data_IF_830928717122
#
_entry.id   IF_830928717122
#
_cell.length_a   1.000
_cell.length_b   1.000
_cell.length_c   1.000
_cell.angle_alpha   90.00
_cell.angle_beta   90.00
_cell.angle_gamma   90.00
#
_symmetry.space_group_name_H-M   'P 1'
#
loop_
_entity.id
_entity.type
_entity.pdbx_description
1 polymer ?
#
# COMPACT_ATOMS: atom_id res chain seq x y z
N UNK A 1 48.37 0.33 -49.86
CA UNK A 1 47.01 -0.44 -49.57
C UNK A 1 47.51 -2.06 -49.55
N UNK A 2 48.03 -2.55 -48.67
CA UNK A 2 47.43 -2.96 -47.27
C UNK A 2 48.47 -2.99 -46.03
N UNK A 3 49.38 -2.31 -44.90
CA UNK A 3 49.47 -3.06 -43.99
C UNK A 3 48.74 -3.80 -42.82
N UNK A 4 49.26 -5.22 -42.96
CA UNK A 4 48.96 -5.94 -41.81
C UNK A 4 48.72 -5.25 -40.22
N UNK A 5 47.68 -5.51 -39.79
CA UNK A 5 47.45 -4.98 -38.23
C UNK A 5 47.95 -5.22 -37.24
N UNK A 6 48.48 -4.80 -36.57
CA UNK A 6 48.88 -5.58 -35.09
C UNK A 6 48.04 -5.39 -34.42
N UNK A 7 48.04 -6.60 -33.86
CA UNK A 7 47.07 -7.52 -32.56
C UNK A 7 47.57 -7.13 -31.59
N UNK A 8 47.02 -5.78 -30.93
CA UNK A 8 47.11 -6.02 -29.30
C UNK A 8 46.59 -7.33 -28.41
N UNK A 9 47.76 -8.24 -28.05
CA UNK A 9 47.62 -9.04 -26.90
C UNK A 9 47.94 -8.36 -25.58
N UNK A 10 46.55 -8.50 -25.23
CA UNK A 10 46.77 -8.13 -23.39
C UNK A 10 47.79 -9.19 -22.84
N UNK A 11 48.06 -8.60 -21.85
CA UNK A 11 49.02 -9.26 -21.27
C UNK A 11 47.93 -10.82 -20.41
N UNK A 12 48.13 -11.96 -20.60
CA UNK A 12 47.31 -12.81 -19.64
C UNK A 12 47.21 -12.78 -18.03
N UNK A 13 46.26 -12.39 -17.57
CA UNK A 13 45.99 -12.17 -16.25
C UNK A 13 46.87 -13.20 -15.41
N UNK A 14 47.34 -12.57 -14.13
CA UNK A 14 48.40 -13.73 -13.35
C UNK A 14 47.24 -15.31 -12.76
N UNK A 15 47.96 -15.96 -12.48
CA UNK A 15 47.17 -17.07 -12.80
C UNK A 15 46.53 -17.24 -11.68
N UNK A 16 45.10 -17.29 -10.52
CA UNK A 16 44.72 -17.27 -9.28
C UNK A 16 45.58 -18.42 -8.56
N UNK A 17 45.98 -17.50 -7.60
CA UNK A 17 46.61 -18.87 -6.84
C UNK A 17 45.91 -19.73 -6.10
N UNK A 18 46.22 -21.40 -5.93
CA UNK A 18 45.46 -22.46 -5.85
C UNK A 18 44.82 -22.16 -4.89
N UNK A 19 43.71 -22.35 -4.07
CA UNK A 19 42.93 -22.20 -3.26
C UNK A 19 43.61 -23.21 -2.24
N UNK A 20 44.62 -23.18 -0.96
CA UNK A 20 44.89 -23.92 0.20
C UNK A 20 43.94 -25.10 0.12
N UNK A 21 44.68 -26.10 -0.18
CA UNK A 21 43.87 -27.76 0.21
C UNK A 21 43.36 -27.42 1.81
N UNK A 22 42.28 -27.24 2.24
CA UNK A 22 41.63 -27.50 3.70
C UNK A 22 42.24 -29.01 3.95
N UNK A 23 42.61 -29.53 5.03
CA UNK A 23 42.35 -30.33 5.87
C UNK A 23 41.16 -30.68 5.94
N UNK A 24 40.45 -31.73 5.66
CA UNK A 24 39.24 -31.92 6.05
C UNK A 24 39.14 -32.30 7.85
N UNK A 25 38.08 -31.37 8.58
CA UNK A 25 38.09 -31.66 9.55
C UNK A 25 36.15 -32.40 9.43
N UNK A 26 36.22 -33.41 10.30
CA UNK A 26 35.14 -34.25 10.99
C UNK A 26 34.10 -32.99 11.66
N UNK A 27 33.38 -32.17 10.96
CA UNK A 27 32.12 -31.57 11.69
C UNK A 27 30.66 -32.18 12.05
N UNK A 28 30.18 -31.46 13.02
CA UNK A 28 28.57 -32.37 13.17
C UNK A 28 27.79 -31.57 12.16
N UNK A 29 26.62 -32.88 12.57
CA UNK A 29 25.43 -32.79 11.56
C UNK A 29 24.54 -31.30 11.97
N UNK A 30 24.36 -30.39 10.88
CA UNK A 30 23.68 -29.13 11.48
C UNK A 30 22.86 -29.24 12.18
N UNK A 31 21.33 -30.68 11.73
CA UNK A 31 20.04 -30.89 11.86
C UNK A 31 19.76 -31.98 12.86
N UNK A 32 20.58 -32.47 13.64
CA UNK A 32 20.94 -33.92 14.46
C UNK A 32 21.31 -33.33 15.86
N UNK A 33 21.15 -32.51 16.32
CA UNK A 33 21.41 -31.83 17.71
C UNK A 33 20.22 -32.38 18.45
N UNK A 34 21.12 -33.00 19.63
CA UNK A 34 20.67 -33.78 20.86
C UNK A 34 20.39 -32.18 22.00
N UNK A 35 19.15 -31.87 22.07
CA UNK A 35 18.78 -30.84 23.01
C UNK A 35 19.77 -30.24 23.66
N UNK A 36 19.55 -28.60 24.18
CA UNK A 36 20.96 -28.44 24.85
C UNK A 36 20.44 -28.57 25.95
N UNK A 37 21.30 -28.85 27.17
CA UNK A 37 21.29 -28.96 28.73
C UNK A 37 20.40 -28.18 29.24
N UNK A 38 19.64 -27.40 30.58
CA UNK A 38 18.85 -26.77 31.16
C UNK A 38 20.08 -25.90 31.04
N UNK A 39 21.63 -26.28 31.56
CA UNK A 39 22.58 -25.14 31.53
C UNK A 39 23.26 -24.89 30.58
N UNK A 40 22.85 -24.93 29.36
CA UNK A 40 23.29 -24.09 28.06
C UNK A 40 24.29 -25.39 27.45
N UNK A 41 24.77 -26.55 27.63
CA UNK A 41 25.78 -27.28 27.52
C UNK A 41 25.40 -28.28 26.51
N UNK A 42 25.53 -28.39 24.75
CA UNK A 42 25.21 -29.02 23.88
C UNK A 42 25.22 -30.50 24.50
N UNK A 43 24.46 -31.57 24.47
CA UNK A 43 24.37 -33.11 25.13
C UNK A 43 24.95 -33.63 24.14
N UNK A 44 26.19 -33.51 23.67
CA UNK A 44 26.00 -34.04 21.81
C UNK A 44 25.19 -34.09 20.32
N UNK A 45 25.28 -34.94 19.68
CA UNK A 45 24.91 -35.11 18.78
C UNK A 45 24.15 -36.39 18.47
N UNK A 46 22.99 -36.61 18.04
CA UNK A 46 22.22 -37.55 17.41
C UNK A 46 23.28 -38.51 16.69
N UNK A 47 23.81 -39.56 16.89
CA UNK A 47 24.40 -40.48 15.81
C UNK A 47 25.84 -40.04 15.13
N UNK A 48 26.42 -39.41 15.85
CA UNK A 48 27.68 -38.70 15.95
C UNK A 48 28.82 -38.88 16.93
N UNK A 49 29.88 -39.56 16.79
CA UNK A 49 30.60 -39.93 17.83
C UNK A 49 32.54 -39.78 17.12
N UNK A 50 32.48 -38.16 17.01
CA UNK A 50 33.55 -38.32 16.58
C UNK A 50 34.58 -38.47 17.37
N UNK A 51 35.93 -38.59 16.70
CA UNK A 51 37.27 -39.15 17.58
C UNK A 51 37.58 -38.31 18.84
N UNK A 52 38.14 -38.08 20.18
CA UNK A 52 38.20 -37.38 20.90
C UNK A 52 39.72 -37.79 21.67
N UNK A 53 40.42 -36.51 21.63
CA UNK A 53 41.76 -36.92 22.75
C UNK A 53 41.47 -37.90 24.10
N UNK A 54 42.48 -38.85 24.71
CA UNK A 54 42.16 -39.36 25.50
C UNK A 54 41.38 -40.64 25.58
N UNK A 55 40.53 -41.06 24.72
CA UNK A 55 39.83 -41.84 24.72
C UNK A 55 40.21 -43.57 24.80
N UNK A 56 39.83 -44.50 25.35
CA UNK A 56 40.66 -45.88 25.78
C UNK A 56 41.11 -46.67 24.89
N UNK A 57 41.41 -46.23 23.43
CA UNK A 57 42.34 -46.39 22.59
C UNK A 57 43.30 -45.97 22.78
N UNK A 58 43.15 -44.72 23.17
CA UNK A 58 44.75 -43.99 23.37
C UNK A 58 45.35 -43.84 24.73
N UNK A 59 44.85 -44.80 25.36
CA UNK A 59 45.61 -45.46 26.91
C UNK A 59 46.41 -46.38 26.99
N UNK A 60 48.00 -46.14 26.45
CA UNK A 60 48.88 -47.17 26.33
C UNK A 60 49.44 -47.81 27.54
N UNK A 61 48.61 -48.48 28.06
CA UNK A 61 48.65 -49.31 29.33
C UNK A 61 49.22 -50.88 29.02
N UNK A 62 50.11 -51.57 30.41
CA UNK A 62 50.49 -52.75 29.52
C UNK A 62 49.93 -53.53 29.25
N UNK A 63 48.43 -53.64 29.68
CA UNK A 63 47.76 -54.76 29.39
C UNK A 63 46.81 -54.72 28.29
N UNK A 64 46.53 -53.19 27.41
CA UNK A 64 46.40 -53.06 26.41
C UNK A 64 47.60 -53.32 25.53
N UNK A 65 48.47 -53.11 25.58
CA UNK A 65 49.72 -53.09 24.66
C UNK A 65 49.99 -54.62 24.07
N UNK A 66 49.68 -55.15 25.29
CA UNK A 66 50.44 -56.82 25.48
C UNK A 66 49.22 -57.62 25.13
N UNK A 67 47.93 -57.45 25.07
CA UNK A 67 46.19 -58.15 24.84
C UNK A 67 45.61 -57.51 23.79
N UNK A 68 45.94 -56.16 23.15
CA UNK A 68 45.03 -55.14 22.71
C UNK A 68 43.84 -54.93 23.31
N UNK A 69 43.29 -53.70 22.33
CA UNK A 69 41.67 -53.64 23.10
C UNK A 69 40.96 -54.02 22.36
N UNK A 70 40.03 -54.50 23.18
CA UNK A 70 39.17 -55.53 22.64
C UNK A 70 37.73 -54.98 23.50
N UNK A 71 36.36 -54.54 22.48
CA UNK A 71 35.33 -53.96 23.33
C UNK A 71 34.85 -55.10 23.56
N UNK A 72 34.18 -54.73 24.96
CA UNK A 72 33.62 -55.40 25.70
C UNK A 72 31.59 -55.43 25.43
N UNK A 73 31.22 -56.49 25.46
CA UNK A 73 29.21 -56.00 24.99
C UNK A 73 29.09 -55.34 26.43
N UNK A 74 28.30 -54.60 26.29
CA UNK A 74 27.50 -53.87 27.48
C UNK A 74 26.30 -54.66 27.95
N UNK A 75 26.28 -56.14 27.14
CA UNK A 75 25.26 -56.60 27.56
C UNK A 75 25.31 -57.91 27.48
N UNK A 76 25.47 -58.75 28.41
CA UNK A 76 25.60 -60.52 28.77
C UNK A 76 25.56 -61.16 26.73
N UNK A 77 23.74 -60.86 26.90
CA UNK A 77 23.28 -61.54 26.35
C UNK A 77 22.78 -60.92 24.82
N UNK A 78 23.43 -60.39 24.47
CA UNK A 78 22.77 -59.30 22.69
C UNK A 78 22.73 -60.18 21.53
N UNK A 79 23.12 -61.29 21.44
CA UNK A 79 22.43 -62.10 20.26
C UNK A 79 21.10 -62.86 20.99
N UNK A 80 20.65 -62.71 22.03
CA UNK A 80 19.19 -63.19 22.36
C UNK A 80 17.97 -62.60 21.91
N UNK A 81 17.33 -63.44 21.30
CA UNK A 81 15.92 -62.76 21.18
C UNK A 81 15.17 -62.13 22.21
N UNK A 82 14.52 -60.55 22.68
CA UNK A 82 13.62 -60.29 23.47
C UNK A 82 12.12 -60.90 23.03
N UNK A 83 12.08 -61.64 22.27
CA UNK A 83 10.16 -62.61 21.80
C UNK A 83 9.98 -62.96 23.38
N UNK A 84 10.29 -63.89 23.65
CA UNK A 84 9.35 -64.18 25.44
C UNK A 84 9.30 -63.41 26.18
N UNK A 85 10.44 -62.27 26.54
CA UNK A 85 9.96 -61.31 27.27
C UNK A 85 9.02 -60.29 26.97
N UNK A 86 8.42 -60.01 25.78
CA UNK A 86 7.54 -59.05 25.37
C UNK A 86 6.64 -59.16 24.81
N UNK A 87 5.93 -60.61 24.44
CA UNK A 87 5.03 -61.23 23.51
C UNK A 87 3.56 -60.90 24.36
N UNK A 88 4.04 -61.81 25.64
CA UNK A 88 2.19 -61.59 26.42
C UNK A 88 2.16 -60.38 26.91
N UNK A 89 3.13 -58.95 27.06
CA UNK A 89 3.44 -57.40 27.65
C UNK A 89 2.52 -56.70 26.38
N UNK A 90 2.95 -57.33 25.11
CA UNK A 90 2.53 -56.56 23.61
C UNK A 90 1.22 -56.84 23.25
N UNK A 91 0.68 -58.38 23.67
CA UNK A 91 -0.64 -58.62 23.79
C UNK A 91 -1.84 -58.13 24.25
N UNK A 92 -1.02 -57.81 25.65
CA UNK A 92 -1.98 -57.27 26.84
C UNK A 92 -2.80 -55.36 25.88
N UNK A 93 -3.96 -55.22 25.44
CA UNK A 93 -4.57 -54.36 25.38
C UNK A 93 -4.23 -53.31 26.34
N UNK A 94 -4.15 -53.11 27.79
CA UNK A 94 -3.66 -51.80 28.43
C UNK A 94 -2.22 -51.48 28.19
N UNK A 95 -0.81 -52.29 27.37
CA UNK A 95 -0.12 -52.04 27.19
C UNK A 95 0.06 -51.06 26.02
N UNK A 96 -0.74 -51.61 25.14
CA UNK A 96 -0.94 -50.96 23.69
C UNK A 96 -1.67 -49.91 23.72
N UNK A 97 -3.01 -49.47 24.61
CA UNK A 97 -3.98 -48.39 25.15
C UNK A 97 -2.42 -47.54 25.79
N UNK A 98 -1.50 -47.59 26.40
CA UNK A 98 -0.65 -47.07 26.83
C UNK A 98 0.32 -46.14 25.81
N UNK A 99 0.93 -47.40 25.03
CA UNK A 99 1.74 -46.63 24.30
C UNK A 99 0.98 -45.74 23.09
N UNK A 100 -0.52 -45.78 22.89
CA UNK A 100 -1.02 -45.43 21.91
C UNK A 100 -0.96 -44.07 22.70
N UNK A 101 -1.51 -43.76 24.05
CA UNK A 101 -1.65 -42.85 24.73
C UNK A 101 0.03 -41.99 24.74
N UNK A 102 0.72 -42.70 24.91
CA UNK A 102 2.22 -42.23 25.39
C UNK A 102 2.84 -41.11 23.89
N UNK A 103 2.53 -42.15 22.25
CA UNK A 103 2.40 -41.56 21.19
C UNK A 103 1.65 -40.19 20.80
N UNK A 104 0.49 -40.63 21.12
CA UNK A 104 -0.63 -39.30 21.18
C UNK A 104 -0.18 -38.09 21.35
N UNK A 105 0.71 -38.02 23.06
CA UNK A 105 0.89 -37.36 24.12
C UNK A 105 1.84 -36.54 23.14
N UNK A 106 3.21 -37.52 22.78
CA UNK A 106 4.54 -36.98 21.95
C UNK A 106 3.73 -36.21 20.72
N UNK A 107 3.24 -36.59 20.22
CA UNK A 107 2.40 -36.34 18.87
C UNK A 107 2.14 -34.50 19.05
N UNK A 108 1.31 -34.36 20.29
CA UNK A 108 0.52 -33.61 20.88
C UNK A 108 1.39 -32.14 20.94
N UNK A 109 2.38 -32.52 22.42
CA UNK A 109 3.47 -32.14 22.45
C UNK A 109 4.33 -31.01 21.40
N UNK A 110 4.68 -32.19 20.39
CA UNK A 110 5.38 -31.60 19.34
C UNK A 110 4.52 -30.86 18.78
N UNK A 111 3.47 -30.84 18.18
CA UNK A 111 2.65 -29.49 17.83
C UNK A 111 2.44 -28.35 18.36
N UNK A 112 1.84 -28.84 19.73
CA UNK A 112 2.18 -27.38 20.31
C UNK A 112 3.34 -26.93 20.83
N UNK A 113 4.69 -27.13 20.70
CA UNK A 113 5.82 -26.34 20.72
C UNK A 113 6.55 -25.97 19.31
N UNK A 114 5.68 -26.03 18.03
CA UNK A 114 5.49 -25.27 16.90
C UNK A 114 4.68 -24.14 16.72
N UNK A 115 4.14 -23.95 18.06
CA UNK A 115 3.00 -22.96 18.20
C UNK A 115 3.92 -21.77 18.65
N UNK A 116 4.09 -20.70 17.90
CA UNK A 116 4.93 -19.51 18.43
C UNK A 116 4.12 -18.94 19.32
N UNK A 117 4.37 -18.54 20.29
CA UNK A 117 3.39 -17.78 21.27
C UNK A 117 2.69 -16.67 20.48
N UNK A 118 1.36 -16.62 20.87
CA UNK A 118 0.52 -15.68 19.99
C UNK A 118 0.73 -13.98 20.98
N UNK A 119 1.07 -13.92 21.85
CA UNK A 119 1.51 -13.20 22.83
C UNK A 119 2.88 -12.22 22.79
N UNK A 120 3.82 -12.06 21.43
CA UNK A 120 4.83 -11.44 21.37
C UNK A 120 4.69 -10.05 21.44
N UNK A 121 5.02 -9.42 22.74
CA UNK A 121 4.77 -8.17 22.98
C UNK A 121 5.19 -7.30 21.77
N UNK A 122 4.16 -6.77 20.64
CA UNK A 122 4.68 -5.45 19.34
C UNK A 122 4.96 -4.44 19.91
N UNK A 123 6.50 -4.33 20.13
CA UNK A 123 7.38 -2.81 20.16
C UNK A 123 6.74 -1.94 19.28
N UNK A 124 6.08 -1.05 20.10
CA UNK A 124 5.83 0.58 19.67
C UNK A 124 6.58 1.11 19.38
N UNK A 125 6.66 2.22 18.19
CA UNK A 125 7.82 2.84 17.68
C UNK A 125 8.23 4.06 19.04
N UNK A 126 9.41 3.69 18.92
CA UNK A 126 9.92 4.41 19.69
C UNK A 126 10.39 6.24 19.20
N UNK A 127 9.67 7.01 20.16
CA UNK A 127 9.88 8.34 19.55
C UNK A 127 10.29 9.19 19.96
N UNK A 128 11.86 9.69 18.92
CA UNK A 128 13.01 10.05 20.09
C UNK A 128 12.52 12.15 20.03
N UNK A 129 13.21 12.72 20.62
CA UNK A 129 12.80 14.27 21.12
C UNK A 129 14.55 14.23 20.45
N UNK A 130 14.46 14.64 19.13
CA UNK A 130 15.81 15.52 18.47
C UNK A 130 15.62 16.78 18.67
N UNK A 131 16.80 17.35 18.28
CA UNK A 131 16.99 19.01 18.18
C UNK A 131 16.60 19.12 16.63
N UNK A 132 16.12 20.17 16.44
CA UNK A 132 15.71 21.11 14.94
C UNK A 132 16.82 20.24 13.82
N UNK A 133 18.18 20.61 14.11
CA UNK A 133 19.02 19.88 12.98
C UNK A 133 18.97 18.23 13.02
N UNK A 134 18.94 17.26 13.72
CA UNK A 134 18.81 16.38 13.54
C UNK A 134 17.48 15.83 13.42
N UNK A 135 16.33 16.67 13.45
CA UNK A 135 14.69 16.59 12.50
C UNK A 135 15.23 16.70 11.13
N UNK A 136 15.97 17.76 10.77
CA UNK A 136 16.11 17.73 9.74
C UNK A 136 17.04 16.94 8.81
N UNK A 137 18.24 16.82 9.30
CA UNK A 137 18.82 15.41 8.86
C UNK A 137 17.94 13.94 8.90
N UNK A 138 17.18 14.04 9.57
CA UNK A 138 16.30 12.38 9.98
C UNK A 138 15.42 12.79 8.17
N UNK A 139 14.77 13.65 8.36
CA UNK A 139 14.08 14.25 6.90
C UNK A 139 14.93 13.64 5.92
N UNK A 140 16.25 14.29 5.25
CA UNK A 140 17.30 14.21 4.25
C UNK A 140 17.09 13.27 4.23
N UNK A 141 17.10 11.87 5.90
CA UNK A 141 17.44 10.60 5.19
C UNK A 141 16.40 9.53 4.89
N UNK A 142 15.13 10.07 5.38
CA UNK A 142 14.18 9.11 5.09
C UNK A 142 13.37 9.44 4.44
N UNK A 143 14.52 10.17 3.02
CA UNK A 143 14.04 10.69 1.46
C UNK A 143 15.17 9.80 0.46
N UNK A 144 16.42 9.49 1.41
CA UNK A 144 17.22 8.56 0.74
C UNK A 144 16.74 7.15 0.66
N UNK A 145 16.68 6.37 -0.63
CA UNK A 145 16.24 4.96 -0.70
C UNK A 145 17.31 4.13 -0.24
N UNK A 146 18.77 4.76 -0.26
CA UNK A 146 19.62 3.48 0.45
C UNK A 146 19.83 3.61 2.13
N UNK A 147 18.85 4.62 2.59
CA UNK A 147 18.71 4.34 3.94
C UNK A 147 18.31 3.47 4.18
N UNK A 148 17.90 2.35 4.94
CA UNK A 148 16.74 1.31 5.46
C UNK A 148 16.01 1.98 6.59
N UNK A 149 15.13 1.54 6.42
CA UNK A 149 13.58 1.84 7.35
C UNK A 149 13.89 1.66 9.10
N UNK A 150 14.20 0.26 8.77
CA UNK A 150 14.70 -0.24 10.57
C UNK A 150 15.78 0.35 11.09
N UNK A 151 16.52 1.30 10.20
CA UNK A 151 17.62 2.01 10.95
C UNK A 151 16.58 3.28 11.38
N UNK A 152 15.80 3.99 10.83
CA UNK A 152 14.93 5.43 10.95
C UNK A 152 14.62 4.72 11.97
N UNK A 153 13.47 3.71 12.04
CA UNK A 153 12.30 3.27 13.35
C UNK A 153 13.09 3.43 14.62
N UNK A 154 14.26 3.55 14.77
CA UNK A 154 14.76 3.77 16.08
C UNK A 154 14.97 5.39 16.53
N UNK A 155 14.62 5.86 15.70
CA UNK A 155 14.96 7.52 15.98
C UNK A 155 14.28 8.46 15.66
N UNK A 156 12.48 7.90 15.21
CA UNK A 156 11.68 8.77 14.89
C UNK A 156 11.36 9.63 15.25
N UNK A 157 11.10 11.15 14.50
CA UNK A 157 11.54 12.75 15.53
C UNK A 157 10.15 12.80 16.04
N UNK A 158 9.53 13.01 17.35
CA UNK A 158 8.79 13.81 18.17
C UNK A 158 8.02 14.79 17.44
N UNK A 159 7.01 15.26 17.17
CA UNK A 159 6.69 16.72 16.84
C UNK A 159 6.12 16.74 15.46
N UNK A 160 6.12 15.82 14.84
CA UNK A 160 5.34 15.55 13.47
C UNK A 160 3.82 15.04 13.46
N UNK A 161 3.32 15.87 13.42
CA UNK A 161 1.84 14.99 13.95
C UNK A 161 0.49 16.05 12.64
N UNK A 162 -0.45 15.58 12.48
CA UNK A 162 -1.18 16.22 11.40
C UNK A 162 -0.55 16.97 10.33
N UNK A 163 -1.29 18.03 10.02
CA UNK A 163 -0.93 19.30 9.16
C UNK A 163 0.64 19.25 8.78
N UNK A 164 1.45 19.42 10.30
CA UNK A 164 2.81 19.51 9.94
C UNK A 164 3.62 18.28 9.57
N UNK A 165 2.79 16.91 9.54
CA UNK A 165 3.47 16.30 9.08
C UNK A 165 3.41 16.08 7.77
N UNK A 166 2.21 16.49 7.04
CA UNK A 166 1.77 16.32 5.51
C UNK A 166 2.77 17.34 5.04
N UNK A 167 2.59 18.49 5.36
CA UNK A 167 3.41 19.36 5.28
C UNK A 167 4.73 19.66 4.69
N UNK A 168 5.52 18.83 5.82
CA UNK A 168 7.09 18.54 5.50
C UNK A 168 6.72 17.49 4.58
N UNK A 169 5.94 16.22 4.15
CA UNK A 169 6.35 15.37 3.66
C UNK A 169 5.92 15.92 2.03
N UNK A 170 4.81 17.14 1.95
CA UNK A 170 4.88 17.53 0.51
C UNK A 170 6.26 18.32 0.36
N UNK A 171 6.57 19.68 0.86
CA UNK A 171 7.93 20.10 1.00
C UNK A 171 9.33 19.58 0.82
N UNK A 172 9.50 18.43 1.15
CA UNK A 172 10.65 17.71 1.04
C UNK A 172 10.15 16.70 -0.25
N UNK A 173 9.26 16.13 -0.80
CA UNK A 173 9.04 15.80 -1.61
C UNK A 173 9.58 14.05 -1.63
N UNK A 174 9.42 13.15 -0.26
CA UNK A 174 9.60 12.29 0.33
C UNK A 174 9.07 10.78 -0.35
N UNK A 175 9.53 9.63 -1.34
CA UNK A 175 9.11 8.59 -1.61
C UNK A 175 7.75 8.46 -1.34
N UNK A 176 6.42 7.62 -1.91
CA UNK A 176 5.22 7.80 -1.45
C UNK A 176 5.79 6.68 -0.53
N UNK A 177 6.11 5.45 -0.99
CA UNK A 177 6.15 3.88 0.03
C UNK A 177 7.02 4.76 1.39
N UNK A 178 7.45 5.97 1.37
CA UNK A 178 8.06 5.80 3.13
C UNK A 178 7.64 7.14 3.39
N UNK A 179 6.89 7.79 3.26
CA UNK A 179 5.91 8.77 3.07
C UNK A 179 4.95 8.11 4.11
N UNK A 180 4.01 7.22 3.35
CA UNK A 180 3.23 6.28 3.63
C UNK A 180 3.67 5.50 5.24
N UNK A 181 5.03 5.19 4.87
CA UNK A 181 5.20 4.47 6.11
C UNK A 181 5.53 4.90 7.68
N UNK A 182 6.16 6.43 6.92
CA UNK A 182 6.17 7.44 8.31
C UNK A 182 5.10 7.81 8.96
N UNK A 183 3.59 8.46 8.15
CA UNK A 183 2.67 8.46 8.71
C UNK A 183 1.70 7.51 9.39
N UNK A 184 2.10 5.73 9.10
CA UNK A 184 1.56 5.10 9.78
C UNK A 184 2.76 4.25 11.32
N UNK A 185 3.81 4.71 11.01
CA UNK A 185 4.30 4.69 12.51
C UNK A 185 4.13 5.92 13.39
N UNK A 186 3.85 7.28 13.20
CA UNK A 186 3.23 8.26 13.72
C UNK A 186 1.59 7.47 14.54
N UNK A 187 0.50 7.19 13.48
CA UNK A 187 -0.58 6.72 13.87
C UNK A 187 -0.61 5.76 14.58
N UNK A 188 0.49 5.22 14.72
CA UNK A 188 0.46 3.82 15.69
C UNK A 188 1.20 4.61 16.88
N UNK A 189 1.70 5.68 16.55
CA UNK A 189 2.21 5.85 18.41
C UNK A 189 1.34 6.87 18.51
N UNK A 190 0.72 6.79 18.44
CA UNK A 190 0.05 7.83 18.91
C UNK A 190 -1.56 7.63 19.18
N UNK A 191 -1.96 6.12 18.72
CA UNK A 191 -2.81 5.55 19.53
C UNK A 191 -2.71 4.80 20.32
N UNK A 192 -1.64 4.30 20.77
CA UNK A 192 -1.08 3.79 21.89
C UNK A 192 -1.12 4.90 22.81
N UNK A 193 -0.59 6.30 22.62
CA UNK A 193 -0.70 7.09 24.09
C UNK A 193 -2.09 7.50 24.28
N UNK A 194 -2.75 7.47 23.52
CA UNK A 194 -4.50 7.63 23.68
C UNK A 194 -4.93 6.06 24.21
N UNK A 195 -4.85 6.23 25.94
CA UNK A 195 -5.59 5.01 26.57
C UNK A 195 -6.64 4.79 26.59
N UNK A 196 -7.64 5.75 26.16
CA UNK A 196 -8.98 6.07 27.26
C UNK A 196 -10.27 6.86 26.71
N UNK A 197 -10.39 7.13 25.70
CA UNK A 197 -11.29 8.20 24.94
C UNK A 197 -12.36 8.02 23.48
N UNK A 198 -13.17 7.69 23.25
CA UNK A 198 -14.15 7.25 22.19
C UNK A 198 -14.14 8.39 21.74
N UNK A 199 -13.10 9.14 20.80
CA UNK A 199 -13.23 9.69 20.06
C UNK A 199 -12.91 9.17 18.37
N UNK A 200 -13.24 9.74 17.54
CA UNK A 200 -12.71 9.30 15.98
C UNK A 200 -11.67 8.55 15.84
N UNK A 201 -12.18 7.92 14.55
CA UNK A 201 -10.86 6.48 14.16
C UNK A 201 -9.40 7.98 13.41
N UNK A 202 -8.38 7.50 14.20
CA UNK A 202 -7.35 8.42 14.02
C UNK A 202 -7.72 7.78 11.74
N UNK A 203 -8.03 7.10 11.02
CA UNK A 203 -7.99 7.54 9.62
C UNK A 203 -9.41 8.47 9.47
N UNK A 204 -10.10 8.98 10.33
CA UNK A 204 -11.18 10.21 10.06
C UNK A 204 -10.24 11.30 10.22
N UNK A 205 -9.63 11.29 11.99
CA UNK A 205 -8.56 12.52 11.73
C UNK A 205 -7.32 12.98 11.08
N UNK A 206 -6.78 11.86 10.30
CA UNK A 206 -6.11 11.53 8.92
C UNK A 206 -6.76 12.14 7.51
N UNK A 207 -7.89 11.91 7.43
CA UNK A 207 -8.72 12.38 6.21
C UNK A 207 -8.80 13.96 6.26
N UNK A 208 -9.74 14.28 7.25
CA UNK A 208 -9.52 15.91 7.20
C UNK A 208 -7.93 16.58 7.57
N UNK A 209 -7.13 16.00 7.91
CA UNK A 209 -5.43 16.58 7.12
C UNK A 209 -5.39 16.78 5.86
N UNK A 210 -5.62 15.62 5.06
CA UNK A 210 -5.61 15.49 3.70
C UNK A 210 -6.82 16.57 3.18
N UNK A 211 -7.88 16.24 3.64
CA UNK A 211 -8.53 16.99 3.12
C UNK A 211 -8.47 19.01 3.10
N UNK A 212 -8.30 19.17 4.51
CA UNK A 212 -8.27 21.17 4.49
C UNK A 212 -6.80 20.76 4.13
N UNK A 213 -5.54 20.21 3.47
CA UNK A 213 -4.47 20.42 3.27
C UNK A 213 -4.88 20.98 1.75
N UNK A 214 -5.42 19.80 1.03
CA UNK A 214 -6.46 19.84 -0.28
C UNK A 214 -6.75 21.55 -0.47
N UNK A 215 -7.87 21.73 0.59
CA UNK A 215 -8.28 23.06 0.01
C UNK A 215 -7.44 24.46 0.55
N UNK A 216 -7.00 24.51 1.29
CA UNK A 216 -5.62 25.48 1.40
C UNK A 216 -5.08 25.43 -0.34
N UNK A 217 -4.71 24.16 -0.71
CA UNK A 217 -4.11 24.46 -1.88
C UNK A 217 -4.90 25.34 -3.21
N UNK A 218 -6.31 24.53 -2.96
CA UNK A 218 -7.14 25.44 -3.77
C UNK A 218 -7.36 26.74 -3.25
N UNK A 219 -7.71 27.31 -2.20
CA UNK A 219 -7.81 28.62 -1.98
C UNK A 219 -7.05 29.45 -1.99
N UNK A 220 -5.35 29.11 -1.95
CA UNK A 220 -4.20 29.99 -2.49
C UNK A 220 -4.10 30.49 -4.14
N UNK A 221 -4.82 29.28 -4.89
CA UNK A 221 -5.23 29.73 -6.08
C UNK A 221 -6.44 30.73 -6.51
N UNK A 222 -7.03 31.07 -5.38
CA UNK A 222 -7.97 32.53 -5.82
C UNK A 222 -7.01 33.87 -5.40
N UNK A 223 -7.19 34.78 -6.15
CA UNK A 223 -6.44 35.86 -6.33
C UNK A 223 -6.94 36.36 -4.73
N UNK A 224 -5.97 37.28 -4.19
CA UNK A 224 -6.41 37.58 -3.10
C UNK A 224 -6.89 38.84 -3.25
N UNK A 225 -8.22 39.00 -2.13
CA UNK A 225 -9.32 39.88 -2.28
C UNK A 225 -8.28 41.37 -2.26
N UNK A 226 -8.07 42.67 -3.29
CA UNK A 226 -7.65 43.71 -2.81
C UNK A 226 -6.90 44.16 -1.52
N UNK A 227 -5.91 44.02 -0.80
CA UNK A 227 -6.19 44.62 0.76
C UNK A 227 -5.09 45.92 0.29
N UNK A 228 -5.74 46.92 1.30
CA UNK A 228 -4.86 48.40 0.79
C UNK A 228 -3.68 48.18 1.42
N UNK A 229 -2.53 48.52 0.53
CA UNK A 229 -1.29 48.77 1.39
C UNK A 229 -0.61 48.26 2.27
N UNK A 230 0.28 48.00 2.37
CA UNK A 230 1.22 47.17 3.18
C UNK A 230 2.66 46.88 2.39
N UNK A 231 3.82 48.57 2.48
CA UNK A 231 4.89 48.18 2.35
C UNK A 231 5.76 47.06 3.40
N UNK A 232 6.64 46.53 3.08
CA UNK A 232 7.78 45.69 3.31
C UNK A 232 8.47 45.91 2.45
N UNK A 233 9.72 45.94 2.34
CA UNK A 233 11.31 45.61 1.73
C UNK A 233 11.61 44.28 2.07
N UNK A 234 11.79 43.12 1.45
CA UNK A 234 12.39 42.05 1.66
C UNK A 234 12.64 41.30 0.59
N UNK A 235 14.42 41.05 0.94
CA UNK A 235 15.04 40.39 -0.08
C UNK A 235 14.77 39.47 -0.18
N UNK A 236 14.40 38.95 -1.84
CA UNK A 236 14.13 37.28 -2.00
C UNK A 236 12.89 36.65 -2.58
N UNK A 237 11.98 37.45 -3.29
CA UNK A 237 11.21 37.06 -3.73
C UNK A 237 11.38 36.51 -4.82
N UNK A 238 11.55 35.05 -4.89
CA UNK A 238 11.41 33.84 -5.84
C UNK A 238 10.09 34.47 -7.11
N UNK A 239 10.72 34.23 -8.12
CA UNK A 239 10.14 34.91 -9.49
C UNK A 239 8.45 34.16 -9.31
N UNK A 240 7.36 35.33 -10.13
CA UNK A 240 5.97 34.55 -10.16
C UNK A 240 6.52 33.35 -10.58
N UNK A 241 7.13 33.14 -12.35
CA UNK A 241 7.36 31.71 -12.51
C UNK A 241 7.96 30.65 -11.44
N UNK A 242 9.14 31.10 -10.77
CA UNK A 242 9.73 29.89 -9.57
C UNK A 242 8.73 29.62 -8.76
N UNK A 243 7.63 30.58 -8.42
CA UNK A 243 6.29 30.18 -6.87
C UNK A 243 5.61 29.05 -7.93
N UNK A 244 4.86 29.63 -9.28
CA UNK A 244 4.17 28.38 -9.98
C UNK A 244 4.78 27.51 -10.00
N UNK A 245 5.95 26.83 -10.05
CA UNK A 245 6.16 25.08 -10.80
C UNK A 245 6.49 24.85 -9.25
N UNK A 246 6.75 25.59 -8.03
CA UNK A 246 7.03 25.26 -6.93
C UNK A 246 5.75 24.77 -6.62
N UNK A 247 4.69 25.32 -6.82
CA UNK A 247 3.20 25.12 -6.24
C UNK A 247 2.62 23.71 -7.42
N UNK A 248 3.03 23.40 -8.70
CA UNK A 248 2.35 22.72 -9.47
C UNK A 248 2.88 21.46 -8.88
N UNK A 249 4.60 21.55 -8.37
CA UNK A 249 5.29 20.37 -8.39
C UNK A 249 4.45 19.63 -6.63
N UNK A 250 4.13 20.90 -5.50
CA UNK A 250 3.82 20.51 -4.27
C UNK A 250 2.20 19.58 -4.81
N UNK A 251 1.02 20.09 -5.50
CA UNK A 251 0.06 19.80 -5.57
C UNK A 251 -0.08 18.29 -6.22
N UNK A 252 0.96 18.35 -7.16
CA UNK A 252 1.36 16.72 -8.09
C UNK A 252 1.38 16.00 -7.09
N UNK A 253 2.19 16.09 -6.04
CA UNK A 253 2.86 14.97 -4.90
C UNK A 253 1.74 15.46 -3.90
N UNK A 254 0.95 15.96 -3.68
CA UNK A 254 -0.03 15.81 -2.30
C UNK A 254 -0.82 14.86 -3.79
N UNK A 255 -1.69 15.20 -4.85
CA UNK A 255 -2.58 14.32 -5.20
C UNK A 255 -2.04 12.65 -5.24
N UNK A 256 -1.14 12.34 -5.44
CA UNK A 256 -0.70 11.25 -5.67
C UNK A 256 -0.09 10.05 -4.61
N UNK A 257 0.03 11.34 -3.30
CA UNK A 257 0.25 10.71 -1.98
C UNK A 257 -1.39 10.55 -1.29
N UNK A 258 -2.05 11.49 -1.87
CA UNK A 258 -3.65 11.45 -1.39
C UNK A 258 -4.43 9.92 -2.20
N UNK A 259 -3.84 9.67 -3.11
CA UNK A 259 -4.15 8.52 -3.82
C UNK A 259 -3.53 7.23 -3.41
N UNK A 260 -2.50 7.20 -2.99
CA UNK A 260 -2.02 6.09 -2.42
C UNK A 260 -2.32 5.60 -0.92
N UNK A 261 -2.30 6.72 0.26
CA UNK A 261 -3.07 6.89 0.91
C UNK A 261 -4.59 6.39 1.12
N UNK A 262 -5.34 6.86 0.11
CA UNK A 262 -6.86 6.10 -0.53
C UNK A 262 -6.40 4.53 -0.95
N UNK A 263 -5.97 4.39 -1.10
CA UNK A 263 -5.83 2.80 -1.53
C UNK A 263 -5.32 2.21 -0.70
N UNK A 264 -4.25 2.34 0.59
CA UNK A 264 -3.97 2.10 1.75
C UNK A 264 -4.88 2.25 2.80
N UNK A 265 -6.30 2.50 2.39
CA UNK A 265 -6.93 2.85 3.68
C UNK A 265 -6.74 3.69 4.91
N UNK A 266 -6.10 4.57 4.42
CA UNK A 266 -5.91 5.37 5.21
C UNK A 266 -6.49 6.45 5.61
N UNK A 267 -6.82 6.65 4.52
CA UNK A 267 -8.03 8.14 4.46
C UNK A 267 -9.46 7.23 4.23
N UNK A 268 -10.47 7.32 5.01
CA UNK A 268 -11.90 6.92 5.05
C UNK A 268 -12.63 7.48 3.53
N UNK A 269 -12.87 6.43 2.62
CA UNK A 269 -12.64 6.36 1.22
C UNK A 269 -13.93 7.02 0.94
N UNK A 270 -14.89 6.92 1.92
CA UNK A 270 -16.35 7.47 1.69
C UNK A 270 -16.52 9.25 2.23
N UNK A 271 -15.93 9.84 3.08
CA UNK A 271 -15.99 10.79 3.72
C UNK A 271 -15.13 11.65 2.68
N UNK A 272 -13.70 11.17 2.07
CA UNK A 272 -13.10 11.98 1.37
C UNK A 272 -13.84 12.16 -0.56
N UNK A 273 -14.11 10.72 -0.92
CA UNK A 273 -14.81 11.02 -1.93
C UNK A 273 -16.33 12.01 -1.81
N UNK A 274 -16.82 11.89 -1.00
CA UNK A 274 -17.88 12.78 -0.23
C UNK A 274 -17.28 14.67 -0.45
N UNK A 275 -16.09 14.69 0.20
CA UNK A 275 -15.69 15.81 -0.27
C UNK A 275 -15.26 16.31 -1.43
N UNK A 276 -14.68 15.71 -1.90
CA UNK A 276 -14.46 15.98 -3.47
C UNK A 276 -15.76 16.58 -4.12
N UNK A 277 -17.10 15.69 -3.67
CA UNK A 277 -18.30 16.19 -4.55
C UNK A 277 -18.50 17.69 -4.13
N UNK A 278 -18.33 17.70 -2.88
CA UNK A 278 -18.47 19.29 -1.96
C UNK A 278 -17.76 20.05 -2.33
N UNK A 279 -16.44 19.86 -2.77
CA UNK A 279 -15.89 21.24 -3.26
C UNK A 279 -16.04 21.53 -5.01
N UNK A 280 -15.91 20.24 -6.00
CA UNK A 280 -16.46 20.67 -7.10
C UNK A 280 -17.63 21.82 -7.27
N UNK A 281 -18.73 21.29 -6.20
CA UNK A 281 -19.69 21.94 -6.18
C UNK A 281 -19.87 23.36 -5.91
N UNK A 282 -18.96 23.77 -4.91
CA UNK A 282 -18.55 25.16 -4.83
C UNK A 282 -17.36 26.16 -5.86
N UNK A 283 -16.70 25.08 -6.43
CA UNK A 283 -15.17 25.63 -7.16
C UNK A 283 -16.23 26.78 -8.08
N UNK A 284 -14.45 27.54 -8.02
CA UNK A 284 -14.20 28.55 -9.17
C UNK A 284 -13.92 27.90 -10.38
N UNK A 285 -13.85 28.99 -11.28
CA UNK A 285 -13.58 28.20 -12.61
C UNK A 285 -11.99 27.94 -12.80
N UNK A 286 -11.13 28.61 -11.97
CA UNK A 286 -9.42 27.93 -11.72
C UNK A 286 -9.57 26.26 -11.22
N UNK A 287 -9.95 26.80 -9.97
CA UNK A 287 -10.23 25.74 -8.79
C UNK A 287 -11.03 24.38 -9.74
N UNK A 288 -12.05 24.59 -10.62
CA UNK A 288 -12.81 23.48 -11.43
C UNK A 288 -11.67 23.00 -11.99
N UNK A 289 -10.76 23.64 -12.79
CA UNK A 289 -9.96 22.84 -14.01
C UNK A 289 -8.84 21.66 -13.15
N UNK A 290 -8.34 21.91 -11.57
CA UNK A 290 -7.46 20.97 -10.77
C UNK A 290 -8.35 20.25 -10.27
N UNK A 291 -9.90 20.11 -9.86
CA UNK A 291 -10.37 19.25 -9.36
C UNK A 291 -10.96 18.59 -10.32
N UNK A 292 -10.91 18.77 -11.64
CA UNK A 292 -11.18 17.72 -12.60
C UNK A 292 -10.03 16.76 -13.28
N UNK A 293 -9.17 16.96 -12.71
CA UNK A 293 -7.77 16.37 -12.39
C UNK A 293 -7.69 15.69 -11.40
N UNK A 294 -8.11 16.09 -10.05
CA UNK A 294 -8.30 14.98 -8.97
C UNK A 294 -9.58 14.23 -8.95
N UNK A 295 -10.62 14.54 -9.76
CA UNK A 295 -11.82 13.61 -9.48
C UNK A 295 -11.32 12.46 -10.95
N UNK A 296 -10.75 12.80 -12.17
CA UNK A 296 -10.41 11.90 -13.03
C UNK A 296 -9.70 10.49 -12.53
N UNK A 297 -8.83 10.76 -11.58
CA UNK A 297 -8.44 9.49 -10.74
C UNK A 297 -9.37 9.03 -10.04
N UNK A 298 -10.26 9.48 -9.36
CA UNK A 298 -10.87 8.46 -8.70
C UNK A 298 -12.60 8.60 -9.04
N UNK A 299 -12.57 8.42 -10.17
CA UNK A 299 -14.18 7.87 -11.38
C UNK A 299 -14.28 6.72 -11.33
N UNK A 300 -13.53 5.57 -11.38
CA UNK A 300 -13.66 4.14 -10.89
C UNK A 300 -14.12 3.97 -9.39
N UNK A 301 -13.34 4.75 -8.68
CA UNK A 301 -14.00 4.77 -7.05
C UNK A 301 -15.35 4.92 -6.80
N UNK A 302 -15.81 6.06 -7.39
CA UNK A 302 -16.85 6.59 -7.39
C UNK A 302 -17.79 6.03 -8.07
N UNK A 303 -17.74 4.74 -8.95
CA UNK A 303 -18.56 4.04 -10.36
C UNK A 303 -18.95 3.40 -9.17
N UNK A 304 -18.28 2.45 -7.89
CA UNK A 304 -18.56 1.42 -6.77
C UNK A 304 -20.04 2.13 -6.50
N UNK A 305 -20.08 3.04 -6.24
CA UNK A 305 -21.45 3.72 -5.31
C UNK A 305 -22.08 4.42 -6.46
N UNK A 306 -23.34 4.12 -6.61
CA UNK A 306 -24.45 4.36 -7.50
C UNK A 306 -25.10 5.97 -6.88
N UNK A 307 -24.99 6.30 -5.63
CA UNK A 307 -25.26 7.62 -5.31
C UNK A 307 -24.29 8.66 -5.74
N UNK A 308 -22.69 8.28 -5.34
CA UNK A 308 -22.16 9.50 -5.25
C UNK A 308 -21.81 9.76 -6.54
N UNK A 309 -21.99 8.41 -7.53
CA UNK A 309 -22.10 8.50 -9.36
C UNK A 309 -22.64 9.63 -9.84
N UNK A 310 -24.06 9.59 -9.48
CA UNK A 310 -25.17 9.98 -9.68
C UNK A 310 -25.30 11.73 -9.36
N UNK A 311 -24.79 12.00 -8.12
CA UNK A 311 -24.75 13.06 -7.44
C UNK A 311 -23.44 13.84 -8.30
N UNK A 312 -22.16 13.66 -8.51
CA UNK A 312 -21.17 13.77 -9.36
C UNK A 312 -21.86 14.01 -10.62
N UNK A 313 -22.45 13.13 -11.56
CA UNK A 313 -23.01 13.57 -12.83
C UNK A 313 -23.87 14.95 -12.71
N UNK A 314 -24.93 14.91 -11.96
CA UNK A 314 -26.13 15.92 -11.25
C UNK A 314 -25.23 16.86 -11.17
N UNK A 315 -24.09 17.48 -10.27
CA UNK A 315 -23.17 18.53 -11.09
C UNK A 315 -22.79 18.99 -11.91
N UNK A 316 -22.05 18.22 -12.50
CA UNK A 316 -20.96 18.00 -13.96
C UNK A 316 -22.33 18.44 -14.96
N UNK A 317 -23.21 18.19 -15.13
CA UNK A 317 -24.57 18.63 -16.06
C UNK A 317 -24.78 20.05 -15.93
N UNK A 318 -24.97 20.29 -14.39
CA UNK A 318 -25.04 21.86 -13.92
C UNK A 318 -24.13 22.78 -13.98
N UNK A 319 -22.87 22.20 -14.07
CA UNK A 319 -21.88 22.84 -14.30
C UNK A 319 -21.22 23.27 -16.23
N UNK A 320 -21.84 22.33 -16.97
CA UNK A 320 -21.82 22.34 -18.37
C UNK A 320 -22.50 23.45 -18.99
N UNK A 321 -24.04 23.44 -18.42
CA UNK A 321 -25.13 24.41 -18.85
C UNK A 321 -24.29 25.91 -18.07
N UNK A 322 -24.00 26.10 -17.13
CA UNK A 322 -23.73 27.24 -17.28
C UNK A 322 -22.82 27.39 -18.07
N UNK A 323 -21.61 26.84 -18.19
CA UNK A 323 -20.27 27.67 -18.89
C UNK A 323 -21.29 27.50 -20.55
N UNK A 324 -21.99 26.56 -21.12
CA UNK A 324 -22.54 27.17 -22.34
C UNK A 324 -23.62 28.26 -22.16
N UNK A 325 -24.37 29.02 -21.29
CA UNK A 325 -24.99 29.80 -20.90
C UNK A 325 -24.57 31.26 -20.74
N UNK A 326 -23.12 31.22 -20.81
CA UNK A 326 -22.35 32.39 -20.19
C UNK A 326 -21.83 32.65 -22.04
N UNK A 327 -22.03 32.26 -22.81
CA UNK A 327 -21.67 32.08 -23.97
C UNK A 327 -22.64 31.99 -25.22
N UNK A 328 -23.20 33.57 -25.53
CA UNK A 328 -24.52 33.23 -26.34
C UNK A 328 -24.19 32.56 -27.91
N UNK A 329 -22.60 32.35 -28.48
CA UNK A 329 -22.63 32.65 -29.76
C UNK A 329 -21.66 30.87 -30.14
N UNK A 330 -21.54 30.14 -29.02
CA UNK A 330 -21.41 28.72 -29.39
C UNK A 330 -19.76 28.89 -28.76
N UNK A 331 -19.38 27.91 -27.58
CA UNK A 331 -18.59 27.53 -26.49
C UNK A 331 -16.75 27.60 -27.81
N UNK A 332 -17.30 27.34 -28.78
CA UNK A 332 -15.55 27.16 -29.71
C UNK A 332 -15.05 28.27 -30.19
N UNK A 333 -16.49 29.57 -30.50
CA UNK A 333 -15.71 30.33 -31.37
C UNK A 333 -15.16 31.94 -29.88
N UNK A 334 -15.59 31.45 -29.07
CA UNK A 334 -15.05 32.19 -27.58
C UNK A 334 -14.42 31.74 -26.69
N UNK A 335 -13.54 32.26 -25.95
CA UNK A 335 -12.24 31.94 -25.08
C UNK A 335 -12.13 31.03 -25.06
N UNK A 336 -10.69 30.54 -25.76
CA UNK A 336 -9.69 29.10 -25.39
C UNK A 336 -9.92 28.36 -24.36
N UNK A 337 -9.94 29.54 -23.55
CA UNK A 337 -9.98 28.66 -21.77
C UNK A 337 -11.20 27.95 -21.85
N UNK A 338 -11.91 28.70 -21.56
CA UNK A 338 -13.83 27.87 -21.33
C UNK A 338 -13.86 26.91 -22.24
N UNK A 339 -13.41 26.98 -24.05
CA UNK A 339 -13.80 25.72 -24.50
C UNK A 339 -12.90 24.25 -24.09
N UNK A 340 -11.51 25.10 -23.30
CA UNK A 340 -10.63 23.64 -22.72
C UNK A 340 -11.86 23.40 -21.84
N UNK A 341 -11.68 23.61 -20.59
CA UNK A 341 -12.83 22.89 -19.31
C UNK A 341 -13.36 23.02 -19.32
N UNK A 342 -14.35 22.98 -20.87
CA UNK A 342 -15.61 22.76 -21.47
C UNK A 342 -15.37 20.95 -21.79
N UNK A 343 -14.68 21.02 -22.64
CA UNK A 343 -14.16 19.58 -23.16
C UNK A 343 -13.58 18.37 -22.17
N UNK A 344 -13.05 19.04 -21.18
CA UNK A 344 -12.74 18.32 -20.09
C UNK A 344 -13.60 17.61 -19.10
N UNK A 345 -15.08 18.58 -18.75
CA UNK A 345 -16.48 17.96 -18.37
C UNK A 345 -16.81 17.23 -19.13
N UNK A 346 -16.98 16.94 -20.65
CA UNK A 346 -17.49 16.23 -21.87
C UNK A 346 -16.47 14.76 -21.47
N UNK A 347 -15.41 14.51 -21.61
CA UNK A 347 -14.69 13.72 -21.00
C UNK A 347 -14.79 13.23 -20.09
N UNK A 348 -15.09 14.03 -18.92
CA UNK A 348 -15.71 13.19 -17.81
C UNK A 348 -16.43 12.97 -17.39
N UNK A 349 -17.58 13.28 -18.40
CA UNK A 349 -19.24 12.72 -18.26
C UNK A 349 -18.67 11.41 -18.92
N UNK A 350 -18.10 11.75 -19.97
CA UNK A 350 -18.13 10.34 -20.98
C UNK A 350 -17.51 9.44 -20.03
N UNK A 351 -16.77 9.33 -19.61
CA UNK A 351 -15.94 8.48 -18.72
C UNK A 351 -17.16 7.84 -17.41
N UNK A 352 -17.56 8.85 -17.27
CA UNK A 352 -18.69 8.00 -16.00
C UNK A 352 -19.75 7.46 -16.53
N UNK A 353 -20.09 7.95 -17.75
CA UNK A 353 -21.32 7.28 -18.74
C UNK A 353 -21.08 5.12 -18.71
N UNK A 354 -19.75 5.52 -19.34
CA UNK A 354 -18.76 4.11 -19.61
C UNK A 354 -18.79 3.00 -18.11
N UNK A 355 -18.28 3.91 -17.43
CA UNK A 355 -18.31 3.50 -16.21
C UNK A 355 -19.55 2.72 -15.26
N UNK A 356 -20.38 3.35 -15.33
CA UNK A 356 -21.35 3.53 -14.89
C UNK A 356 -22.70 3.92 -15.08
N UNK A 357 -23.42 3.35 -16.10
CA UNK A 357 -24.30 3.50 -17.18
C UNK A 357 -25.59 3.77 -16.32
N UNK A 358 -26.26 3.18 -15.24
CA UNK A 358 -27.25 2.76 -14.82
C UNK A 358 -26.90 4.08 -13.57
N UNK A 359 -26.09 5.00 -13.10
CA UNK A 359 -26.13 6.16 -12.33
C UNK A 359 -26.61 6.75 -13.02
N UNK A 360 -26.65 7.42 -14.67
CA UNK A 360 -26.88 8.56 -15.33
C UNK A 360 -28.73 8.56 -15.63
N UNK A 361 -29.10 7.04 -15.51
CA UNK A 361 -30.70 6.74 -15.65
C UNK A 361 -31.60 7.50 -14.62
N UNK A 362 -32.13 8.46 -14.70
CA UNK A 362 -32.78 9.30 -13.86
C UNK A 362 -34.16 10.33 -14.49
N UNK A 363 -34.77 9.94 -14.53
CA UNK A 363 -36.11 10.78 -14.94
C UNK A 363 -36.13 12.51 -14.90
N UNK A 364 -36.30 12.78 -13.61
CA UNK A 364 -36.24 14.31 -13.12
C UNK A 364 -35.10 15.30 -14.36
N UNK A 365 -34.24 14.73 -15.02
CA UNK A 365 -33.33 15.46 -15.39
C UNK A 365 -32.87 14.55 -17.10
N UNK A 366 -33.36 13.96 -17.17
CA UNK A 366 -33.17 12.82 -18.61
C UNK A 366 -33.29 13.88 -19.91
N UNK A 367 -34.49 14.85 -19.78
CA UNK A 367 -34.23 15.97 -20.94
C UNK A 367 -33.26 16.88 -21.07
N UNK A 368 -32.22 17.14 -19.80
CA UNK A 368 -31.26 17.44 -19.97
C UNK A 368 -30.18 16.92 -19.85
N UNK A 369 -30.20 15.60 -19.50
CA UNK A 369 -28.83 14.66 -20.20
C UNK A 369 -29.17 14.01 -21.64
N UNK A 370 -30.30 14.22 -22.29
CA UNK A 370 -30.17 13.59 -23.40
C UNK A 370 -29.96 14.57 -24.69
N UNK A 371 -30.12 16.24 -24.58
CA UNK A 371 -29.55 16.74 -25.44
C UNK A 371 -27.82 16.86 -25.21
N UNK A 372 -27.52 16.68 -24.19
CA UNK A 372 -25.65 17.01 -23.66
C UNK A 372 -25.37 15.79 -24.15
N UNK A 373 -25.78 14.38 -24.17
CA UNK A 373 -25.16 13.25 -24.58
C UNK A 373 -25.22 13.03 -26.23
N UNK A 374 -26.52 13.78 -27.28
CA UNK A 374 -26.72 14.08 -28.28
C UNK A 374 -25.48 15.11 -29.07
N UNK A 375 -25.06 15.84 -27.77
CA UNK A 375 -23.95 16.49 -28.79
C UNK A 375 -22.56 16.53 -28.38
N UNK A 376 -22.52 15.72 -27.12
CA UNK A 376 -21.46 14.93 -26.92
C UNK A 376 -20.62 13.90 -27.44
N UNK A 377 -21.73 13.24 -28.18
CA UNK A 377 -21.73 12.39 -29.25
C UNK A 377 -21.27 12.90 -30.82
N UNK A 378 -21.73 14.07 -30.84
CA UNK A 378 -21.23 14.67 -32.26
C UNK A 378 -19.91 15.36 -32.80
N UNK A 379 -19.79 16.27 -31.36
CA UNK A 379 -18.36 16.92 -31.03
C UNK A 379 -16.80 16.73 -31.10
N UNK A 380 -17.11 15.12 -30.42
CA UNK A 380 -15.87 14.14 -30.34
C UNK A 380 -16.05 12.69 -31.01
N UNK A 381 -15.23 11.93 -32.02
CA UNK A 381 -15.28 10.98 -32.43
C UNK A 381 -15.73 10.26 -31.59
N UNK A 382 -17.21 9.71 -31.16
CA UNK A 382 -17.06 8.44 -30.00
C UNK A 382 -16.49 7.08 -29.85
N UNK A 383 -15.89 6.42 -29.11
CA UNK A 383 -15.65 4.69 -28.88
C UNK A 383 -17.10 4.15 -29.65
N UNK A 384 -16.97 2.93 -30.27
CA UNK A 384 -17.98 2.29 -30.56
C UNK A 384 -18.72 1.77 -29.23
N UNK A 385 -17.57 1.47 -28.55
CA UNK A 385 -18.20 1.09 -26.59
C UNK A 385 -19.13 2.35 -26.35
N UNK A 386 -18.86 3.60 -26.50
CA UNK A 386 -20.00 4.65 -25.91
C UNK A 386 -21.19 4.75 -26.18
N UNK A 387 -21.46 4.04 -27.63
CA UNK A 387 -22.81 4.45 -28.62
C UNK A 387 -23.73 3.21 -28.18
N UNK A 388 -22.79 1.95 -27.25
CA UNK A 388 -23.45 0.81 -26.91
C UNK A 388 -23.99 0.73 -25.41
N UNK A 389 -23.25 1.75 -24.40
CA UNK A 389 -23.50 2.40 -23.27
C UNK A 389 -24.55 3.20 -23.54
N UNK A 390 -24.82 4.01 -24.19
CA UNK A 390 -25.79 4.58 -24.63
C UNK A 390 -27.21 4.19 -24.84
N UNK A 391 -27.43 3.22 -25.78
CA UNK A 391 -28.30 2.62 -26.49
C UNK A 391 -28.60 1.57 -25.18
N UNK A 392 -28.04 1.43 -23.81
CA UNK A 392 -28.23 0.55 -22.85
C UNK A 392 -29.02 1.39 -21.77
N UNK A 393 -28.13 2.66 -21.58
CA UNK A 393 -29.26 4.00 -20.70
C UNK A 393 -30.42 4.32 -21.60
N UNK A 394 -30.76 4.42 -22.73
CA UNK A 394 -32.19 4.65 -23.07
C UNK A 394 -32.87 3.84 -23.27
N UNK A 395 -32.35 2.48 -23.28
CA UNK A 395 -33.21 0.88 -22.99
C UNK A 395 -33.79 1.23 -21.26
N UNK A 396 -32.70 1.22 -20.61
CA UNK A 396 -32.64 1.33 -18.59
C UNK A 396 -33.58 2.51 -18.29
N UNK A 397 -33.76 3.79 -18.94
CA UNK A 397 -35.14 4.64 -19.12
C UNK A 397 -35.96 4.28 -19.36
N UNK A 398 -36.13 3.88 -20.56
CA UNK A 398 -37.53 3.19 -21.22
C UNK A 398 -38.49 2.19 -20.04
N UNK A 399 -37.52 1.09 -19.67
CA UNK A 399 -38.07 0.57 -18.18
C UNK A 399 -38.17 0.96 -17.59
N UNK A 400 -37.15 2.09 -16.70
CA UNK A 400 -37.43 2.25 -15.68
C UNK A 400 -38.79 3.53 -15.58
N UNK A 401 -38.86 4.45 -16.40
CA UNK A 401 -39.78 5.25 -17.07
C UNK A 401 -41.40 4.30 -17.15
N UNK A 402 -41.25 2.96 -17.93
CA UNK A 402 -42.12 2.27 -18.18
C UNK A 402 -42.79 1.47 -16.39
N UNK A 403 -42.06 1.23 -15.43
CA UNK A 403 -42.31 1.02 -14.22
C UNK A 403 -42.97 1.85 -13.39
N UNK A 404 -42.06 3.12 -13.29
CA UNK A 404 -42.62 3.97 -12.82
C UNK A 404 -43.99 5.12 -12.99
N UNK A 405 -43.99 4.48 -14.64
CA UNK A 405 -45.40 4.98 -15.12
C UNK A 405 -46.54 4.00 -15.35
N UNK A 406 -46.67 2.81 -15.04
CA UNK A 406 -46.96 1.90 -14.86
C UNK A 406 -47.41 1.49 -12.95
N UNK A 407 -46.58 2.03 -12.30
CA UNK A 407 -47.45 2.14 -11.30
C UNK A 407 -47.72 3.71 -11.26
N UNK A 408 -48.02 4.69 -11.77
CA UNK A 408 -48.81 5.81 -11.50
C UNK A 408 -50.16 5.85 -13.10
N UNK A 409 -50.37 5.06 -13.00
CA UNK A 409 -51.64 4.43 -14.28
C UNK A 409 -52.89 4.97 -13.85
N UNK A 410 -52.97 6.79 -14.33
CA UNK A 410 -54.19 7.29 -14.07
C UNK A 410 -53.38 8.55 -14.62
N UNK A 411 -53.07 8.54 -16.14
CA UNK A 411 -53.07 9.99 -17.04
C UNK A 411 -51.70 9.55 -17.83
N UNK A 412 -51.59 8.95 -18.85
CA UNK A 412 -50.66 9.39 -20.20
C UNK A 412 -51.24 10.21 -21.01
N UNK A 413 -50.40 11.07 -21.27
CA UNK A 413 -50.25 12.15 -22.87
C UNK A 413 -49.47 11.48 -23.86
N UNK A 414 -49.67 11.67 -25.58
CA UNK A 414 -48.98 10.30 -25.92
C UNK A 414 -47.87 11.24 -26.53
N UNK A 415 -46.32 10.19 -26.92
CA UNK A 415 -45.31 10.22 -27.33
C UNK A 415 -45.17 11.42 -28.43
N UNK A 416 -44.38 12.13 -28.45
CA UNK A 416 -43.98 12.92 -30.05
C UNK A 416 -43.09 11.92 -30.97
N UNK A 417 -43.45 11.15 -32.26
CA UNK A 417 -42.79 10.16 -32.80
C UNK A 417 -41.36 11.49 -33.93
N UNK A 418 -40.54 11.16 -33.70
CA UNK A 418 -39.07 11.17 -34.99
C UNK A 418 -39.11 12.86 -35.28
#
# INVERSE_FOLDING_TARGET
>A
MLQKPQGNVLPAAPPTPPVPVKRYELAPPANRWLHTSLDGKALDYADFYPQKPNQVEDILNEASVRQGLMDRPFLNNETLSAYDLLVDRVKSDSTLATMTAFAGEVIRTKADARIFPKDVPQKVPFRANLSDANREQWIRDLKDPHIPLHVLEKTIPQGYKGDRLLEVLVVHQIPLVRATWFVKMVTVAESVSQKSKEKETNTTEWTRVVENSLQRFLADLSPPAPRPSANTDAPGLASPAQARTTFITKWKYLLKLARYHFVENLVDQKEFLQWILRQIRSATFDQTSLLLILISDYIDDMAKSRSLMRTFVEIALGRMERLRGSSPGGILESDQVVAVQYLEWVRIVQRCILAAPEAVVSPKWWSTCERVVENILLDVEAPDEMVRAIEFIVEGFCETCSRVYLCSADTVPPYPTM
#
